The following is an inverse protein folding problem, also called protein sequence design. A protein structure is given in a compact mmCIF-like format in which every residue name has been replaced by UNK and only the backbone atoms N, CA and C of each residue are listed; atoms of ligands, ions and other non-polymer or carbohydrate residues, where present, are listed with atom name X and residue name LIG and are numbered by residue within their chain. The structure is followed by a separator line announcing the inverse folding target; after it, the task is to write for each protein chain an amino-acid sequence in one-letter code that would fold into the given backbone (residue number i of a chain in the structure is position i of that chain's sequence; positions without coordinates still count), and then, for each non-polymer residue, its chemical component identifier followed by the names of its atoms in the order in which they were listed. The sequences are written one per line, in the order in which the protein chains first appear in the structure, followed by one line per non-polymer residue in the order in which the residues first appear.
data_IF_100026523956
#
_entry.id   IF_100026523956
#
_cell.length_a   1.000
_cell.length_b   1.000
_cell.length_c   1.000
_cell.angle_alpha   90.00
_cell.angle_beta   90.00
_cell.angle_gamma   90.00
#
_symmetry.space_group_name_H-M   'P 1'
#
loop_
_entity.id
_entity.type
_entity.pdbx_description
1 polymer ?
#
# COMPACT_ATOMS: atom_id res chain seq x y z
N UNK A 1 -70.23 15.34 44.99
CA UNK A 1 -70.21 14.30 43.76
C UNK A 1 -69.29 14.91 43.33
N UNK A 2 -68.44 14.07 42.62
CA UNK A 2 -68.01 13.54 41.71
C UNK A 2 -67.21 15.26 40.72
N UNK A 3 -65.78 15.28 40.59
CA UNK A 3 -65.36 15.29 38.82
C UNK A 3 -64.10 15.34 39.04
N UNK A 4 -63.32 14.63 38.18
CA UNK A 4 -62.60 14.47 36.80
C UNK A 4 -61.47 14.93 37.04
N UNK A 5 -60.54 14.18 37.54
CA UNK A 5 -58.92 14.74 37.38
C UNK A 5 -58.31 13.69 35.81
N UNK A 6 -58.12 14.57 34.50
CA UNK A 6 -58.05 14.17 33.64
C UNK A 6 -56.35 13.64 33.23
N UNK A 7 -55.93 12.72 33.55
CA UNK A 7 -54.76 12.40 33.75
C UNK A 7 -54.02 12.18 32.02
N UNK A 8 -53.41 13.38 31.71
CA UNK A 8 -52.55 13.70 30.29
C UNK A 8 -51.63 12.74 30.26
N UNK A 9 -51.45 11.64 29.71
CA UNK A 9 -50.12 10.57 29.23
C UNK A 9 -49.80 11.49 28.39
N UNK A 10 -48.21 11.96 28.66
CA UNK A 10 -47.64 12.50 27.82
C UNK A 10 -46.45 11.33 27.26
N UNK A 11 -46.90 10.75 25.97
CA UNK A 11 -45.84 9.79 25.08
C UNK A 11 -44.67 10.51 24.88
N UNK A 12 -43.85 10.30 25.41
CA UNK A 12 -42.68 10.36 24.76
C UNK A 12 -42.17 9.55 24.04
N UNK A 13 -41.91 10.41 22.86
CA UNK A 13 -41.39 9.89 21.41
C UNK A 13 -39.95 9.59 21.23
N UNK A 14 -39.72 8.25 21.83
CA UNK A 14 -37.99 7.34 21.66
C UNK A 14 -37.42 7.82 20.19
N UNK A 15 -37.27 8.92 19.60
CA UNK A 15 -36.20 9.03 18.62
C UNK A 15 -35.25 8.32 18.89
N UNK A 16 -34.92 6.98 17.89
CA UNK A 16 -33.56 6.14 18.01
C UNK A 16 -32.23 7.04 17.71
N UNK A 17 -31.91 7.50 18.58
CA UNK A 17 -30.27 7.96 18.16
C UNK A 17 -29.37 7.51 17.35
N UNK A 18 -29.95 6.77 16.31
CA UNK A 18 -29.08 6.67 15.07
C UNK A 18 -28.13 7.48 14.27
N UNK A 19 -27.56 8.52 15.01
CA UNK A 19 -26.87 9.74 14.48
C UNK A 19 -25.69 8.96 13.70
N UNK A 20 -25.58 9.02 12.53
CA UNK A 20 -24.46 8.31 11.70
C UNK A 20 -23.13 8.72 12.38
N UNK A 21 -22.50 7.47 12.91
CA UNK A 21 -20.64 7.89 12.81
C UNK A 21 -20.32 7.69 11.77
N UNK A 22 -20.32 8.49 10.71
CA UNK A 22 -19.44 9.19 9.45
C UNK A 22 -18.26 8.90 10.47
N UNK A 23 -17.47 7.76 10.36
CA UNK A 23 -16.34 7.44 10.20
C UNK A 23 -16.00 7.76 8.89
N UNK A 24 -15.22 9.11 8.79
CA UNK A 24 -14.21 9.06 7.60
C UNK A 24 -12.97 8.90 7.89
N UNK A 25 -12.74 7.38 7.76
CA UNK A 25 -11.83 6.72 8.04
C UNK A 25 -10.69 6.95 6.78
N UNK A 26 -9.98 8.43 6.89
CA UNK A 26 -9.17 8.75 5.70
C UNK A 26 -8.40 7.34 5.66
N UNK A 27 -8.30 7.03 4.93
CA UNK A 27 -7.29 6.04 4.45
C UNK A 27 -6.01 6.60 4.49
N UNK A 28 -5.46 6.22 4.81
CA UNK A 28 -3.97 6.57 4.72
C UNK A 28 -3.60 6.24 3.30
N UNK A 29 -3.19 7.54 2.60
CA UNK A 29 -2.55 7.64 0.98
C UNK A 29 -1.74 6.73 0.88
N UNK A 30 -2.39 5.92 0.08
CA UNK A 30 -1.22 4.58 -0.32
C UNK A 30 0.27 4.86 -0.65
N UNK A 31 1.19 4.45 0.00
CA UNK A 31 2.69 4.74 -0.40
C UNK A 31 2.75 5.16 -1.75
N UNK A 32 3.28 6.69 -2.25
CA UNK A 32 3.82 7.03 -3.67
C UNK A 32 4.88 6.11 -3.85
N UNK A 33 4.23 5.14 -4.86
CA UNK A 33 5.36 4.25 -5.43
C UNK A 33 6.06 5.41 -6.92
N UNK A 34 7.31 5.43 -6.76
CA UNK A 34 7.68 6.32 -7.63
C UNK A 34 7.34 5.96 -9.22
N UNK A 35 6.73 7.37 -9.90
CA UNK A 35 6.45 7.73 -11.37
C UNK A 35 7.91 7.71 -12.00
N UNK A 36 8.50 6.90 -12.27
CA UNK A 36 9.33 6.61 -13.45
C UNK A 36 8.32 6.61 -14.22
N UNK A 37 8.53 8.09 -15.20
CA UNK A 37 7.69 8.31 -16.32
C UNK A 37 7.84 7.86 -17.18
N UNK A 38 7.38 6.89 -17.65
CA UNK A 38 7.76 5.76 -19.09
C UNK A 38 7.63 7.57 -20.22
N UNK A 39 8.69 7.53 -20.80
CA UNK A 39 8.99 9.15 -21.97
C UNK A 39 7.85 9.32 -22.56
N UNK A 40 6.67 8.65 -22.86
CA UNK A 40 5.78 8.89 -23.91
C UNK A 40 3.83 8.74 -23.73
N UNK A 41 3.93 8.54 -21.51
CA UNK A 41 2.67 8.34 -21.49
C UNK A 41 2.24 9.25 -20.25
N UNK A 42 1.11 9.85 -20.02
CA UNK A 42 0.54 10.80 -19.38
C UNK A 42 -0.23 9.78 -18.22
N UNK A 43 0.06 10.02 -16.92
CA UNK A 43 -0.63 9.33 -15.96
C UNK A 43 -0.45 7.80 -15.87
N UNK A 44 0.92 7.41 -16.30
CA UNK A 44 1.37 6.13 -16.28
C UNK A 44 2.21 5.73 -15.30
N UNK A 45 2.18 5.06 -14.18
CA UNK A 45 2.36 5.25 -12.33
C UNK A 45 3.66 3.64 -12.49
N UNK A 46 5.00 3.55 -12.22
CA UNK A 46 5.83 2.49 -12.02
C UNK A 46 5.37 1.86 -10.51
N UNK A 47 4.74 0.65 -11.23
CA UNK A 47 5.12 -0.50 -9.86
C UNK A 47 5.98 -1.20 -10.39
N UNK A 48 7.02 -1.55 -8.86
CA UNK A 48 8.18 -2.70 -8.82
C UNK A 48 7.70 -3.49 -7.64
N UNK A 49 7.97 -4.54 -7.79
CA UNK A 49 7.32 -6.25 -7.05
C UNK A 49 8.54 -6.67 -6.92
N UNK A 50 8.69 -7.84 -6.41
CA UNK A 50 9.45 -9.18 -6.54
C UNK A 50 8.55 -10.73 -6.19
N UNK A 51 8.31 -11.45 -6.76
CA UNK A 51 7.86 -12.30 -6.69
C UNK A 51 8.74 -13.41 -6.48
N UNK A 52 8.32 -14.25 -5.15
CA UNK A 52 9.16 -15.04 -4.23
C UNK A 52 9.20 -16.27 -4.89
N UNK A 53 8.47 -17.03 -5.04
CA UNK A 53 7.93 -18.23 -5.53
C UNK A 53 7.72 -17.86 -7.19
N UNK A 54 8.74 -17.47 -7.95
CA UNK A 54 8.86 -17.54 -8.82
C UNK A 54 10.34 -18.13 -9.63
N UNK A 55 10.41 -19.54 -9.69
CA UNK A 55 11.78 -20.00 -9.86
C UNK A 55 11.86 -20.37 -11.31
N UNK A 56 11.17 -20.44 -12.32
CA UNK A 56 10.99 -20.92 -13.49
C UNK A 56 11.15 -19.79 -14.43
N UNK A 57 12.07 -20.20 -16.00
CA UNK A 57 11.69 -18.98 -16.76
C UNK A 57 10.29 -19.31 -17.47
N UNK A 58 9.60 -20.70 -17.68
CA UNK A 58 8.07 -20.67 -17.81
C UNK A 58 7.31 -19.96 -16.91
N UNK A 59 7.29 -19.98 -15.60
CA UNK A 59 6.72 -18.93 -14.34
C UNK A 59 6.63 -17.56 -14.72
N UNK A 60 7.95 -16.94 -15.86
CA UNK A 60 8.18 -15.61 -15.88
C UNK A 60 7.50 -14.91 -17.10
N UNK A 61 7.41 -15.93 -18.18
CA UNK A 61 6.30 -16.15 -19.31
C UNK A 61 5.28 -15.91 -18.89
N UNK A 62 4.60 -16.59 -18.30
CA UNK A 62 2.69 -16.77 -17.52
C UNK A 62 2.85 -15.50 -16.79
N UNK A 63 3.72 -15.13 -15.94
CA UNK A 63 3.36 -14.27 -15.43
C UNK A 63 3.22 -12.64 -16.06
N UNK A 64 4.49 -12.52 -17.00
CA UNK A 64 4.16 -11.33 -17.99
C UNK A 64 3.37 -11.79 -18.82
N UNK A 65 2.43 -12.56 -19.07
CA UNK A 65 1.30 -13.14 -20.57
C UNK A 65 -0.22 -12.54 -19.36
N UNK A 66 0.10 -12.78 -18.23
CA UNK A 66 -1.14 -12.52 -17.62
C UNK A 66 -1.07 -11.13 -16.89
N UNK A 67 -0.31 -10.98 -16.60
CA UNK A 67 -0.08 -9.25 -16.12
C UNK A 67 -0.32 -8.03 -17.55
N UNK A 68 0.26 -8.67 -19.12
CA UNK A 68 -0.28 -8.15 -20.13
C UNK A 68 -1.42 -7.85 -20.31
N UNK A 69 -2.36 -8.98 -19.86
CA UNK A 69 -3.89 -8.65 -20.05
C UNK A 69 -5.00 -7.99 -18.87
N UNK A 70 -4.39 -7.55 -17.87
CA UNK A 70 -4.78 -6.66 -17.25
C UNK A 70 -5.38 -5.19 -17.56
N UNK A 71 -6.53 -5.03 -17.35
CA UNK A 71 -7.30 -3.82 -17.64
C UNK A 71 -6.58 -2.60 -17.26
N UNK A 72 -6.54 -1.57 -18.15
CA UNK A 72 -4.98 -0.44 -17.06
C UNK A 72 -3.39 -0.95 -17.07
N UNK A 73 -3.12 -1.86 -17.60
CA UNK A 73 -1.66 -2.37 -17.56
C UNK A 73 -0.87 -2.02 -18.81
N UNK A 74 -0.29 -1.10 -19.11
CA UNK A 74 0.17 -0.38 -20.24
C UNK A 74 1.80 -1.57 -20.74
N UNK A 75 2.64 -1.80 -20.00
CA UNK A 75 3.86 -2.92 -20.29
C UNK A 75 4.11 -3.25 -19.12
N UNK A 76 5.13 -4.66 -19.39
CA UNK A 76 5.40 -5.37 -17.88
C UNK A 76 6.92 -6.18 -18.36
N UNK A 77 7.39 -5.62 -17.33
CA UNK A 77 8.85 -6.12 -17.39
C UNK A 77 9.11 -7.64 -16.48
N UNK A 78 9.73 -8.62 -16.78
CA UNK A 78 9.80 -9.63 -15.56
C UNK A 78 11.09 -9.82 -15.81
N UNK A 79 12.72 -9.42 -14.87
CA UNK A 79 13.63 -9.78 -14.97
C UNK A 79 13.62 -10.91 -14.22
N UNK A 80 15.31 -12.01 -13.91
CA UNK A 80 15.69 -12.96 -13.89
C UNK A 80 15.07 -12.54 -12.30
N UNK A 81 15.34 -13.98 -11.39
CA UNK A 81 14.87 -13.43 -9.89
C UNK A 81 13.70 -13.40 -9.07
N UNK A 82 12.49 -13.03 -9.93
CA UNK A 82 11.52 -13.08 -9.69
C UNK A 82 10.88 -11.11 -9.52
N UNK A 83 11.85 -10.37 -10.68
CA UNK A 83 11.69 -9.06 -10.28
C UNK A 83 10.78 -8.81 -11.76
N UNK A 84 9.61 -7.38 -10.76
CA UNK A 84 8.38 -7.30 -11.52
C UNK A 84 8.55 -5.75 -11.82
N UNK A 85 8.36 -5.65 -12.72
CA UNK A 85 8.51 -3.69 -13.53
C UNK A 85 7.31 -3.80 -14.31
N UNK A 86 6.18 -3.06 -13.66
CA UNK A 86 4.84 -3.05 -13.68
C UNK A 86 4.44 -1.52 -14.50
N UNK A 87 4.26 -0.94 -15.70
CA UNK A 87 3.39 0.15 -15.49
C UNK A 87 2.33 0.38 -16.08
N UNK A 88 1.44 1.20 -15.18
CA UNK A 88 0.25 1.04 -15.07
C UNK A 88 -0.54 2.13 -14.90
N UNK A 89 -1.52 2.27 -15.62
CA UNK A 89 -2.67 3.70 -15.04
C UNK A 89 -3.32 4.40 -13.73
N UNK A 90 -2.73 4.60 -13.03
CA UNK A 90 -3.42 4.53 -11.44
C UNK A 90 -5.03 4.62 -11.38
N UNK A 91 -5.78 5.37 -12.02
CA UNK A 91 -7.27 5.35 -12.47
C UNK A 91 -8.03 3.83 -13.09
N UNK A 92 -7.23 3.45 -13.57
CA UNK A 92 -7.63 2.27 -14.18
C UNK A 92 -6.92 0.27 -13.15
N UNK A 93 -6.06 0.51 -12.55
CA UNK A 93 -5.87 -0.41 -11.92
C UNK A 93 -4.85 -0.11 -10.43
N UNK A 94 -5.30 -0.31 -9.84
CA UNK A 94 -5.46 0.11 -8.07
C UNK A 94 -4.05 -0.94 -7.71
N UNK A 95 -3.32 -1.01 -6.60
CA UNK A 95 -2.40 -2.18 -5.99
C UNK A 95 -3.13 -2.73 -5.52
N UNK A 96 -4.35 -2.51 -4.89
CA UNK A 96 -4.97 -3.75 -4.14
C UNK A 96 -5.28 -4.84 -5.18
N UNK A 97 -6.18 -4.42 -6.13
CA UNK A 97 -6.37 -5.63 -7.73
C UNK A 97 -5.26 -6.46 -8.14
N UNK A 98 -3.98 -5.97 -8.02
CA UNK A 98 -2.65 -6.63 -8.43
C UNK A 98 -2.53 -7.75 -7.44
N UNK A 99 -2.73 -7.26 -6.01
CA UNK A 99 -2.61 -8.39 -4.93
C UNK A 99 -3.64 -9.01 -4.81
N UNK A 100 -4.72 -9.10 -5.23
CA UNK A 100 -6.02 -9.75 -5.20
C UNK A 100 -5.49 -11.09 -6.45
N UNK A 101 -5.06 -10.75 -7.74
CA UNK A 101 -4.96 -11.51 -9.02
C UNK A 101 -3.31 -12.29 -8.57
N UNK A 102 -2.78 -11.81 -8.30
CA UNK A 102 -1.32 -12.47 -7.76
C UNK A 102 -1.73 -13.95 -6.93
N UNK A 103 -2.40 -13.72 -5.95
CA UNK A 103 -2.74 -14.24 -5.09
C UNK A 103 -3.59 -15.73 -5.28
N UNK A 104 -4.90 -15.27 -6.27
CA UNK A 104 -5.72 -16.04 -7.22
C UNK A 104 -4.77 -16.63 -8.13
N UNK A 105 -3.73 -16.38 -8.36
CA UNK A 105 -2.80 -16.79 -9.46
C UNK A 105 -1.97 -17.95 -8.87
N UNK A 106 -1.95 -18.23 -7.31
CA UNK A 106 -1.34 -19.20 -6.50
C UNK A 106 0.25 -18.50 -5.88
N UNK A 107 0.76 -16.94 -6.36
CA UNK A 107 1.58 -16.34 -5.31
C UNK A 107 1.12 -15.72 -4.05
N UNK A 108 1.37 -16.80 -3.04
CA UNK A 108 1.37 -16.16 -1.66
C UNK A 108 2.43 -15.35 -1.23
N UNK A 109 3.53 -15.26 -1.62
CA UNK A 109 4.29 -14.42 -1.31
C UNK A 109 5.40 -13.35 -2.28
N UNK A 110 5.20 -11.78 -2.09
CA UNK A 110 5.41 -10.98 -2.77
C UNK A 110 6.18 -9.79 -1.96
N UNK A 111 7.55 -9.59 -2.67
CA UNK A 111 7.95 -8.70 -2.20
C UNK A 111 7.66 -6.60 -2.74
N UNK A 112 7.18 -6.13 -2.43
CA UNK A 112 6.91 -4.69 -2.67
C UNK A 112 8.34 -3.55 -2.03
N UNK A 113 8.95 -2.95 -2.76
CA UNK A 113 9.87 -1.90 -2.91
C UNK A 113 9.18 -0.36 -2.46
N UNK A 114 9.49 -0.02 -1.76
CA UNK A 114 9.29 1.31 -1.29
C UNK A 114 10.31 2.41 -0.97
N UNK A 115 10.21 3.45 -1.92
CA UNK A 115 11.74 4.35 -1.88
C UNK A 115 10.96 5.60 -1.39
N UNK A 116 11.96 6.10 -0.36
CA UNK A 116 12.11 7.29 0.20
C UNK A 116 13.07 8.42 0.46
N UNK A 117 13.15 9.64 1.22
CA UNK A 117 14.34 10.16 0.82
C UNK A 117 14.43 10.49 2.89
N UNK A 118 15.19 10.60 3.15
CA UNK A 118 15.54 10.56 5.12
C UNK A 118 16.15 12.11 4.90
N UNK A 119 15.65 12.93 5.70
CA UNK A 119 16.00 14.50 5.60
C UNK A 119 17.23 14.55 6.86
N UNK A 120 16.88 13.67 8.54
CA UNK A 120 17.84 13.72 9.25
C UNK A 120 17.74 12.11 10.12
N UNK A 121 18.86 11.10 9.98
CA UNK A 121 19.63 10.49 10.40
C UNK A 121 20.56 10.02 10.10
N UNK A 122 21.61 8.74 10.75
CA UNK A 122 22.61 7.99 10.26
C UNK A 122 21.88 6.87 9.42
N UNK A 123 22.37 6.67 8.43
CA UNK A 123 22.11 5.24 7.58
C UNK A 123 21.51 4.51 8.36
N UNK A 124 23.31 3.74 8.19
CA UNK A 124 23.42 2.59 9.78
C UNK A 124 21.68 2.73 10.92
N UNK A 125 21.91 3.85 11.34
CA UNK A 125 20.85 3.44 12.50
C UNK A 125 19.57 3.51 11.47
N UNK A 126 19.31 3.91 10.77
CA UNK A 126 17.74 3.74 10.17
C UNK A 126 17.79 2.20 9.33
N UNK A 127 18.55 1.26 8.65
CA UNK A 127 18.64 0.81 8.01
C UNK A 127 18.27 -0.17 9.24
N UNK A 128 18.94 -0.41 10.69
CA UNK A 128 19.37 -1.62 11.74
C UNK A 128 17.27 -1.30 12.26
N UNK A 129 16.86 0.05 12.14
CA UNK A 129 15.75 0.38 12.69
C UNK A 129 14.68 -0.09 11.79
N UNK A 130 14.61 -0.30 10.38
CA UNK A 130 13.86 -0.95 9.33
C UNK A 130 13.90 -2.47 9.60
N UNK A 131 15.03 -2.72 9.39
CA UNK A 131 15.30 -4.40 9.41
C UNK A 131 15.12 -4.77 10.45
N UNK A 132 14.45 -4.48 11.72
CA UNK A 132 13.75 -4.87 13.30
C UNK A 132 12.60 -4.83 13.39
N UNK A 133 11.63 -3.88 11.70
CA UNK A 133 10.31 -4.70 11.20
C UNK A 133 10.20 -5.73 11.00
N UNK A 134 9.22 -6.74 11.79
CA UNK A 134 8.58 -7.61 10.85
C UNK A 134 8.17 -7.76 9.92
N UNK A 135 8.56 -8.21 8.81
CA UNK A 135 7.70 -8.09 7.54
C UNK A 135 8.53 -7.28 6.69
N UNK A 136 9.49 -6.47 7.02
CA UNK A 136 10.58 -6.33 6.29
C UNK A 136 11.44 -7.37 5.81
N UNK A 137 11.64 -7.52 4.35
CA UNK A 137 12.96 -8.26 4.17
C UNK A 137 14.32 -7.57 3.90
N UNK A 138 14.52 -6.63 2.97
CA UNK A 138 15.81 -6.13 2.72
C UNK A 138 14.87 -4.52 3.25
N UNK A 139 16.37 -3.55 3.77
CA UNK A 139 16.51 -2.25 3.45
C UNK A 139 17.87 -2.27 3.16
N UNK A 140 18.32 -0.99 2.67
CA UNK A 140 19.18 -0.38 1.91
C UNK A 140 19.03 1.31 2.12
N UNK A 141 20.07 1.90 2.93
CA UNK A 141 19.84 3.28 2.99
C UNK A 141 21.25 3.91 2.39
N UNK A 142 21.43 4.64 1.54
CA UNK A 142 22.29 5.15 0.92
C UNK A 142 22.24 6.46 0.79
N UNK A 143 22.76 7.81 0.81
CA UNK A 143 23.24 8.77 0.39
C UNK A 143 21.72 9.35 0.37
N UNK A 144 21.04 9.80 1.92
CA UNK A 144 19.83 9.90 2.11
C UNK A 144 18.49 9.75 1.63
N UNK A 145 18.65 8.37 0.59
CA UNK A 145 17.90 8.05 0.07
C UNK A 145 17.14 6.03 0.84
N UNK A 146 16.18 5.95 1.30
CA UNK A 146 16.41 4.69 1.63
C UNK A 146 15.29 3.78 0.35
N UNK A 147 15.76 2.32 0.59
CA UNK A 147 15.15 1.68 -0.31
C UNK A 147 14.35 0.64 0.67
N UNK A 148 13.34 -0.24 0.83
CA UNK A 148 12.73 -1.10 1.61
C UNK A 148 12.02 -2.32 0.71
N UNK A 149 12.33 -3.36 1.15
CA UNK A 149 11.77 -4.51 0.13
C UNK A 149 11.05 -5.08 1.35
N UNK A 150 9.53 -4.92 1.46
CA UNK A 150 8.86 -5.46 2.18
C UNK A 150 7.76 -6.35 2.09
N UNK A 151 6.86 -7.28 2.57
CA UNK A 151 6.12 -7.92 2.99
C UNK A 151 4.63 -7.42 2.80
N UNK A 152 3.84 -6.92 2.17
CA UNK A 152 2.82 -5.96 2.08
C UNK A 152 1.62 -6.87 2.99
N UNK A 153 0.95 -8.02 2.95
CA UNK A 153 0.69 -9.11 3.73
C UNK A 153 1.35 -8.72 5.13
N UNK A 154 2.47 -8.53 5.68
CA UNK A 154 2.99 -8.41 7.21
C UNK A 154 2.67 -6.67 7.36
N UNK A 155 2.72 -5.63 6.47
CA UNK A 155 3.45 -4.44 6.95
C UNK A 155 2.97 -3.48 5.96
N UNK A 156 2.13 -2.59 6.76
CA UNK A 156 2.33 -1.96 5.49
C UNK A 156 3.06 -0.10 5.55
N UNK A 157 3.47 0.38 4.44
CA UNK A 157 3.67 1.76 4.61
C UNK A 157 3.37 2.47 5.28
N UNK A 158 2.67 2.77 6.08
CA UNK A 158 2.10 3.74 6.72
C UNK A 158 2.48 2.94 8.39
N UNK A 159 2.69 1.61 8.70
CA UNK A 159 3.37 1.09 9.79
C UNK A 159 4.81 1.77 10.16
N UNK A 160 5.71 1.37 8.70
CA UNK A 160 6.83 2.05 8.51
C UNK A 160 7.36 3.09 8.70
N UNK A 161 6.43 4.22 8.26
CA UNK A 161 6.29 5.45 8.19
C UNK A 161 6.02 6.21 9.95
N UNK A 162 5.31 5.53 10.72
CA UNK A 162 5.01 5.34 11.94
C UNK A 162 5.94 5.10 12.79
N UNK A 163 7.13 3.84 12.29
CA UNK A 163 7.89 3.83 13.82
C UNK A 163 8.72 4.58 13.61
N UNK A 164 9.53 4.71 12.39
CA UNK A 164 10.39 5.54 11.90
C UNK A 164 10.06 7.21 12.48
N UNK A 165 8.47 7.36 12.47
CA UNK A 165 8.58 8.96 12.76
C UNK A 165 8.75 8.57 14.35
N UNK A 166 8.20 7.98 15.07
CA UNK A 166 8.34 7.68 16.50
C UNK A 166 10.05 7.47 17.20
N UNK A 167 11.26 7.16 16.33
CA UNK A 167 12.35 7.20 16.76
C UNK A 167 12.93 8.66 16.36
N UNK A 168 12.30 9.70 15.92
CA UNK A 168 12.70 11.08 15.63
C UNK A 168 12.89 10.83 14.26
N UNK A 169 12.92 10.25 13.66
CA UNK A 169 13.44 10.40 11.86
C UNK A 169 12.47 10.77 10.94
N UNK A 170 12.59 12.01 10.40
CA UNK A 170 12.07 12.98 9.35
C UNK A 170 11.81 12.04 8.00
N UNK A 171 11.15 11.72 7.43
CA UNK A 171 11.00 10.65 6.05
C UNK A 171 10.51 12.32 5.79
N UNK A 172 10.53 11.59 3.95
CA UNK A 172 10.22 12.55 2.98
C UNK A 172 9.69 11.63 1.66
N UNK A 173 8.51 11.93 1.55
CA UNK A 173 7.89 11.37 0.58
C UNK A 173 8.35 12.06 -1.09
N UNK A 174 8.84 11.39 -1.77
CA UNK A 174 9.05 12.47 -2.90
C UNK A 174 7.40 12.62 -3.68
N UNK A 175 7.15 14.00 -3.57
CA UNK A 175 5.71 14.55 -4.17
C UNK A 175 5.95 13.78 -5.57
N UNK A 176 5.17 12.82 -5.89
CA UNK A 176 4.10 12.22 -7.26
C UNK A 176 3.48 13.44 -7.53
#
# INVERSE_FOLDING_TARGET
MQNRQIRRRSRATIIPALLLLLLATAQPADACHRIVRHPTARGVTLMSFRLLDMRTAKDRHKVKARLSKLTGVHSVQVAAGGYVKLWNRRDKFAADKLVRRLRAWGYKQYVTTWRFMVAKGSPKRIEALLRKIKGVHRADVSHGRATVEYLPARVSTSTIYKRLSKAGIRVMIPRC
#
